data_IF_198515287626
#
_entry.id   IF_198515287626
#
_cell.length_a   1.000
_cell.length_b   1.000
_cell.length_c   1.000
_cell.angle_alpha   90.00
_cell.angle_beta   90.00
_cell.angle_gamma   90.00
#
_symmetry.space_group_name_H-M   'P 1'
#
loop_
_entity.id
_entity.type
_entity.pdbx_description
1 polymer ?
#
# COMPACT_ATOMS: atom_id res chain seq x y z
N UNK A 1 -16.52 11.21 -27.29
CA UNK A 1 -15.11 11.05 -27.18
C UNK A 1 -14.73 12.15 -26.63
N UNK A 2 -14.50 13.14 -27.16
CA UNK A 2 -13.39 14.47 -26.89
C UNK A 2 -14.00 14.17 -25.33
N UNK A 3 -14.97 14.81 -24.92
CA UNK A 3 -15.65 15.08 -23.56
C UNK A 3 -15.33 14.00 -22.43
N UNK A 4 -15.28 12.66 -22.78
CA UNK A 4 -15.33 11.52 -22.11
C UNK A 4 -13.64 12.07 -21.57
N UNK A 5 -12.69 12.31 -22.47
CA UNK A 5 -11.49 12.24 -22.34
C UNK A 5 -11.36 13.50 -21.39
N UNK A 6 -11.72 14.61 -21.71
CA UNK A 6 -11.45 15.64 -21.04
C UNK A 6 -12.48 15.32 -19.08
N UNK A 7 -13.43 14.49 -19.18
CA UNK A 7 -13.69 14.05 -18.16
C UNK A 7 -12.77 13.25 -16.89
N UNK A 8 -12.31 12.46 -17.68
CA UNK A 8 -11.32 11.25 -17.30
C UNK A 8 -9.74 11.95 -16.60
N UNK A 9 -9.43 13.21 -17.84
CA UNK A 9 -8.45 13.75 -17.37
C UNK A 9 -8.54 14.72 -15.86
N UNK A 10 -9.68 15.31 -16.38
CA UNK A 10 -10.56 15.80 -14.77
C UNK A 10 -10.79 15.23 -13.59
N UNK A 11 -10.83 14.01 -13.65
CA UNK A 11 -11.13 13.14 -12.41
C UNK A 11 -9.30 12.99 -11.79
N UNK A 12 -8.69 12.64 -12.58
CA UNK A 12 -7.39 12.79 -11.79
C UNK A 12 -6.31 13.50 -11.42
N UNK A 13 -7.08 14.70 -11.91
CA UNK A 13 -6.70 16.27 -11.50
C UNK A 13 -7.38 16.48 -10.56
N UNK A 14 -8.19 16.07 -10.29
CA UNK A 14 -8.97 16.08 -8.83
C UNK A 14 -8.10 15.78 -7.97
N UNK A 15 -7.27 14.62 -8.35
CA UNK A 15 -7.07 13.34 -7.35
C UNK A 15 -5.80 14.05 -6.96
N UNK A 16 -4.52 14.69 -8.06
CA UNK A 16 -3.56 15.69 -7.71
C UNK A 16 -3.87 16.41 -7.08
N UNK A 17 -4.76 17.11 -7.07
CA UNK A 17 -5.43 18.74 -6.17
C UNK A 17 -5.94 18.05 -4.56
N UNK A 18 -6.37 16.95 -4.69
CA UNK A 18 -6.97 16.46 -3.28
C UNK A 18 -5.50 16.13 -2.72
N UNK A 19 -5.19 14.79 -3.29
CA UNK A 19 -3.06 14.68 -2.55
C UNK A 19 -2.13 16.25 -2.57
N UNK A 20 -1.75 17.14 -3.23
CA UNK A 20 -1.48 18.47 -2.71
C UNK A 20 -2.32 19.23 -2.09
N UNK A 21 -3.40 19.33 -1.78
CA UNK A 21 -4.26 19.68 -0.44
C UNK A 21 -4.07 18.93 0.83
N UNK A 22 -3.74 17.24 0.89
CA UNK A 22 -3.55 16.35 1.85
C UNK A 22 -1.77 16.62 2.18
N UNK A 23 -1.13 17.36 1.11
CA UNK A 23 0.32 17.39 1.15
C UNK A 23 1.03 18.87 1.78
N UNK A 24 -0.19 19.69 2.11
CA UNK A 24 0.22 21.14 2.44
C UNK A 24 0.75 20.93 4.23
N UNK A 25 -0.18 20.28 4.60
CA UNK A 25 0.19 19.87 6.49
C UNK A 25 1.54 19.21 6.62
N UNK A 26 2.72 19.89 7.55
CA UNK A 26 3.27 18.67 8.13
C UNK A 26 2.75 18.97 9.43
N UNK A 27 2.88 17.65 9.69
CA UNK A 27 3.03 16.59 11.49
C UNK A 27 3.74 16.44 11.84
N UNK A 28 4.47 17.43 13.36
CA UNK A 28 5.73 16.75 14.00
C UNK A 28 5.75 16.12 15.14
N UNK A 29 6.37 15.37 15.59
CA UNK A 29 6.81 14.88 17.49
C UNK A 29 7.80 14.99 17.71
N UNK A 30 8.21 15.07 19.08
CA UNK A 30 9.78 14.80 19.45
C UNK A 30 10.32 13.58 19.10
N UNK A 31 11.34 13.19 18.69
CA UNK A 31 11.99 12.00 18.65
C UNK A 31 13.54 12.30 19.13
N UNK A 32 13.98 11.49 20.32
CA UNK A 32 15.43 11.66 20.94
C UNK A 32 16.69 11.67 19.86
N UNK A 33 16.10 10.56 19.27
CA UNK A 33 17.32 9.95 18.35
C UNK A 33 16.51 8.83 17.59
N UNK A 34 17.17 8.64 16.10
CA UNK A 34 16.79 7.39 15.47
C UNK A 34 17.21 6.43 15.80
N UNK A 35 16.44 5.36 15.09
CA UNK A 35 17.00 3.63 15.44
C UNK A 35 18.34 3.58 14.71
N UNK A 36 19.57 2.90 15.24
CA UNK A 36 20.65 2.76 14.90
C UNK A 36 20.36 1.80 13.68
N UNK A 37 19.60 1.32 12.92
CA UNK A 37 19.31 0.89 11.45
C UNK A 37 18.30 1.54 10.85
N UNK A 38 17.60 2.93 11.37
CA UNK A 38 16.26 3.25 10.61
C UNK A 38 17.23 4.40 9.51
N UNK A 39 16.73 4.17 7.91
CA UNK A 39 16.79 5.16 7.26
C UNK A 39 15.76 5.76 6.59
N UNK A 40 15.59 6.93 7.05
CA UNK A 40 14.64 8.18 6.52
C UNK A 40 14.18 7.93 5.01
N UNK A 41 15.31 7.89 4.36
CA UNK A 41 15.34 8.67 2.89
C UNK A 41 14.21 7.60 2.32
N UNK A 42 13.73 6.69 2.69
CA UNK A 42 13.00 5.75 1.56
C UNK A 42 11.82 5.41 2.47
N UNK A 43 11.29 6.02 3.68
CA UNK A 43 10.03 5.96 5.04
C UNK A 43 8.86 6.77 3.90
N UNK A 44 7.94 6.37 4.21
CA UNK A 44 6.65 6.35 3.25
C UNK A 44 7.44 7.67 2.23
N UNK A 45 7.06 6.78 1.01
CA UNK A 45 8.17 7.66 -0.23
C UNK A 45 8.27 8.87 -0.15
N UNK A 46 9.42 8.79 1.08
CA UNK A 46 10.13 10.25 1.64
C UNK A 46 9.62 11.17 2.10
N UNK A 47 8.44 10.71 2.99
CA UNK A 47 7.49 12.13 3.48
C UNK A 47 7.70 12.04 4.55
N UNK A 48 8.68 11.45 5.45
CA UNK A 48 9.19 11.12 6.77
C UNK A 48 10.32 12.12 6.99
N UNK A 49 10.44 12.92 7.68
CA UNK A 49 12.05 13.45 7.98
C UNK A 49 12.52 13.64 9.24
N UNK A 50 13.51 13.46 9.64
CA UNK A 50 14.06 14.28 11.22
C UNK A 50 15.13 14.99 11.11
N UNK A 51 14.81 16.22 11.68
CA UNK A 51 15.32 17.64 11.72
C UNK A 51 15.34 17.53 13.12
N UNK A 52 16.32 18.33 13.94
CA UNK A 52 16.16 19.32 15.45
C UNK A 52 15.19 18.43 16.13
N UNK A 53 15.88 17.57 16.77
CA UNK A 53 15.14 16.09 17.51
C UNK A 53 13.49 16.04 17.13
N UNK A 54 13.28 16.43 16.34
CA UNK A 54 11.51 15.95 15.69
C UNK A 54 11.66 15.11 14.59
N UNK A 55 10.56 14.33 14.35
CA UNK A 55 10.06 13.48 13.34
C UNK A 55 9.04 14.19 12.97
N UNK A 56 8.77 14.28 11.22
CA UNK A 56 7.61 15.08 10.80
C UNK A 56 7.40 14.27 9.21
N UNK A 57 6.12 14.48 9.46
CA UNK A 57 5.18 13.90 8.09
C UNK A 57 4.94 15.17 7.19
N UNK A 58 4.68 14.83 5.68
CA UNK A 58 3.80 16.11 5.07
C UNK A 58 2.53 15.05 4.97
N UNK A 59 1.57 15.36 5.13
CA UNK A 59 0.25 14.94 4.85
C UNK A 59 -0.09 13.83 5.54
N UNK A 60 -0.83 12.99 5.35
CA UNK A 60 -1.71 11.66 6.51
C UNK A 60 -0.45 10.74 6.17
N UNK A 61 -0.15 10.35 7.18
CA UNK A 61 0.41 8.91 7.63
C UNK A 61 -0.06 8.25 8.42
N UNK A 62 -0.14 6.52 6.84
CA UNK A 62 -1.22 5.89 6.67
C UNK A 62 -0.66 4.72 7.92
N UNK A 63 -1.46 3.72 8.52
CA UNK A 63 -0.93 2.81 9.36
C UNK A 63 0.24 1.78 8.56
N UNK A 64 0.06 1.24 7.58
CA UNK A 64 0.95 0.45 6.50
C UNK A 64 2.63 1.31 6.49
N UNK A 65 2.44 2.72 6.42
CA UNK A 65 3.56 2.80 6.53
C UNK A 65 4.40 3.03 8.28
N UNK A 66 3.68 3.24 9.20
CA UNK A 66 3.94 2.90 10.32
C UNK A 66 4.66 1.29 10.39
N UNK A 67 3.74 0.36 9.77
CA UNK A 67 4.62 -0.81 9.83
C UNK A 67 5.81 -1.04 9.56
N UNK A 68 5.75 -0.68 7.73
CA UNK A 68 6.92 -0.55 7.14
C UNK A 68 7.80 0.36 7.79
N UNK A 69 8.11 1.25 8.42
CA UNK A 69 8.69 2.42 8.99
C UNK A 69 9.75 1.05 10.79
N UNK A 70 8.88 1.01 11.08
CA UNK A 70 9.30 -0.44 12.21
C UNK A 70 9.86 -1.48 11.38
N UNK A 71 9.76 -1.98 10.19
CA UNK A 71 10.01 -2.98 9.90
C UNK A 71 11.91 -2.68 9.02
N UNK A 72 11.62 -1.79 8.40
CA UNK A 72 12.57 -1.22 8.02
C UNK A 72 14.00 -1.12 8.90
N UNK A 73 13.07 -0.15 10.37
CA UNK A 73 14.28 0.18 11.37
C UNK A 73 14.78 -0.94 11.64
N UNK A 74 14.20 -1.87 11.85
CA UNK A 74 14.64 -3.38 12.55
C UNK A 74 16.05 -3.71 12.24
N UNK A 75 17.26 -4.37 13.07
CA UNK A 75 18.16 -4.78 12.52
C UNK A 75 17.81 -5.83 11.60
N UNK A 76 18.96 -5.81 10.45
CA UNK A 76 18.80 -6.95 9.16
C UNK A 76 18.80 -8.45 10.18
N UNK A 77 19.49 -8.71 10.96
CA UNK A 77 19.87 -10.08 11.54
C UNK A 77 18.03 -10.75 11.53
N UNK A 78 17.25 -9.92 12.57
CA UNK A 78 15.69 -10.08 13.41
C UNK A 78 15.23 -9.87 11.57
N UNK A 79 14.98 -9.27 10.79
CA UNK A 79 14.78 -9.26 9.30
C UNK A 79 14.20 -10.97 8.85
N UNK A 80 15.32 -10.78 8.89
CA UNK A 80 15.77 -12.00 7.96
C UNK A 80 15.43 -13.61 8.47
N UNK A 81 15.61 -13.53 9.94
CA UNK A 81 15.32 -14.53 10.91
C UNK A 81 12.87 -14.69 10.78
N UNK A 82 12.65 -13.64 10.79
CA UNK A 82 11.09 -13.21 10.64
C UNK A 82 10.49 -13.91 9.23
N UNK A 83 11.86 -13.63 8.33
CA UNK A 83 11.31 -14.51 6.91
C UNK A 83 11.71 -15.63 6.60
N UNK A 84 12.53 -16.23 7.32
CA UNK A 84 12.81 -17.59 7.80
C UNK A 84 11.62 -17.98 8.56
N UNK A 85 11.59 -17.67 10.00
CA UNK A 85 9.77 -18.14 10.48
C UNK A 85 8.89 -18.44 9.56
N UNK A 86 8.73 -17.24 8.56
CA UNK A 86 7.16 -16.80 7.77
C UNK A 86 7.96 -18.25 6.72
N UNK A 87 8.63 -18.52 6.49
CA UNK A 87 8.71 -19.95 5.25
C UNK A 87 8.88 -21.42 6.22
N UNK A 88 9.48 -20.92 6.86
CA UNK A 88 9.40 -22.50 7.92
C UNK A 88 8.05 -22.82 8.94
N UNK A 89 7.08 -21.77 9.01
CA UNK A 89 5.97 -21.82 9.28
C UNK A 89 4.75 -22.29 7.99
N UNK A 90 5.06 -22.33 6.88
CA UNK A 90 4.39 -22.93 5.25
C UNK A 90 4.36 -24.11 5.42
N UNK A 91 3.23 -24.89 6.23
CA UNK A 91 2.64 -26.15 6.31
C UNK A 91 3.14 -26.44 7.98
N UNK A 92 2.91 -25.51 8.56
CA UNK A 92 2.85 -25.83 10.30
C UNK A 92 1.41 -26.08 10.76
N UNK A 93 1.31 -26.87 11.61
CA UNK A 93 0.29 -26.99 12.06
C UNK A 93 0.14 -27.76 13.68
N UNK A 94 -1.26 -27.38 14.01
CA UNK A 94 -1.40 -27.77 15.70
C UNK A 94 -0.11 -29.37 15.83
N UNK A 95 -0.65 -30.43 15.29
CA UNK A 95 0.36 -31.42 15.04
C UNK A 95 1.57 -31.57 15.07
N UNK A 96 2.42 -30.31 14.18
CA UNK A 96 3.46 -30.41 13.99
C UNK A 96 4.07 -28.90 13.96
N UNK A 97 4.18 -28.02 15.17
CA UNK A 97 4.71 -26.96 15.32
C UNK A 97 5.75 -27.16 14.97
N UNK A 98 6.22 -25.50 14.44
CA UNK A 98 7.78 -25.27 14.15
C UNK A 98 8.00 -24.33 15.47
N UNK A 99 9.22 -24.24 15.66
CA UNK A 99 9.93 -23.63 16.74
C UNK A 99 11.31 -22.90 15.84
N UNK A 100 11.45 -21.58 16.18
CA UNK A 100 12.32 -20.56 16.11
C UNK A 100 12.51 -20.10 16.72
N UNK A 101 14.67 -19.51 17.38
CA UNK A 101 14.34 -19.08 18.71
C UNK A 101 15.25 -17.63 17.53
N UNK A 102 15.31 -16.62 18.48
CA UNK A 102 16.52 -15.32 18.75
C UNK A 102 16.64 -15.13 19.28
N UNK A 103 18.38 -14.42 19.58
CA UNK A 103 18.57 -13.47 20.36
C UNK A 103 18.32 -12.12 20.27
N UNK A 104 17.46 -11.20 20.89
CA UNK A 104 16.90 -9.73 21.11
C UNK A 104 17.27 -8.85 21.94
N UNK A 105 17.96 -7.94 21.84
CA UNK A 105 18.28 -6.81 22.82
C UNK A 105 17.36 -6.63 23.59
N UNK A 106 16.38 -6.32 22.49
CA UNK A 106 14.75 -5.93 23.58
C UNK A 106 13.35 -6.76 23.21
N UNK A 107 12.69 -6.82 24.02
CA UNK A 107 11.32 -7.04 23.63
C UNK A 107 9.97 -6.78 24.88
N UNK A 108 9.76 -5.96 23.68
CA UNK A 108 8.43 -5.37 24.51
C UNK A 108 6.99 -5.36 23.92
N UNK A 109 6.48 -6.50 23.95
CA UNK A 109 5.07 -6.82 23.52
C UNK A 109 4.59 -6.29 24.39
N UNK A 110 3.72 -5.02 23.98
CA UNK A 110 2.33 -4.29 24.74
C UNK A 110 1.95 -4.82 24.98
N UNK A 111 1.58 -4.55 25.98
CA UNK A 111 0.38 -4.56 26.97
C UNK A 111 -0.88 -4.01 26.55
N UNK A 112 -1.05 -3.87 25.43
CA UNK A 112 -2.24 -3.56 25.31
C UNK A 112 -3.01 -3.99 24.72
N UNK A 113 -4.54 -4.74 25.48
CA UNK A 113 -5.24 -5.64 25.37
C UNK A 113 -5.61 -5.63 23.96
N UNK A 114 -5.91 -4.93 23.16
CA UNK A 114 -5.87 -4.67 21.81
C UNK A 114 -5.09 -5.63 21.06
N UNK A 115 -4.06 -5.34 21.50
CA UNK A 115 -2.67 -6.09 20.00
C UNK A 115 -2.83 -7.53 20.70
N UNK A 116 -3.14 -8.01 21.80
CA UNK A 116 -2.95 -9.31 22.12
C UNK A 116 -4.53 -10.00 21.93
N UNK A 117 -5.24 -9.16 21.72
CA UNK A 117 -6.70 -9.44 21.44
C UNK A 117 -6.75 -9.67 19.77
N UNK A 118 -6.12 -9.12 19.24
CA UNK A 118 -6.06 -9.00 17.52
C UNK A 118 -5.31 -10.37 17.30
N UNK A 119 -4.06 -10.69 18.06
CA UNK A 119 -3.38 -11.96 18.08
C UNK A 119 -4.30 -12.98 18.08
N UNK A 120 -5.65 -12.69 19.07
CA UNK A 120 -5.87 -14.30 20.44
C UNK A 120 -4.41 -14.53 20.92
N UNK A 121 -3.50 -13.76 21.17
CA UNK A 121 -2.94 -14.19 22.33
C UNK A 121 -3.08 -13.93 23.88
N UNK A 122 -2.78 -15.11 24.55
CA UNK A 122 -2.85 -15.26 26.05
C UNK A 122 -1.58 -14.68 26.96
N UNK A 123 -1.80 -13.76 27.60
CA UNK A 123 -0.91 -14.04 29.12
C UNK A 123 -0.22 -15.23 29.50
N UNK A 124 0.47 -16.19 29.93
CA UNK A 124 0.48 -17.27 30.94
C UNK A 124 1.96 -16.99 31.84
N UNK A 125 1.68 -15.84 32.74
CA UNK A 125 3.13 -15.67 33.46
C UNK A 125 3.46 -15.22 32.99
N UNK A 126 4.88 -14.93 33.30
CA UNK A 126 6.28 -13.65 32.91
C UNK A 126 6.78 -14.66 31.93
N UNK A 127 6.83 -13.63 30.37
CA UNK A 127 7.48 -14.26 29.47
C UNK A 127 6.21 -15.11 28.37
N UNK A 128 5.74 -15.41 28.58
CA UNK A 128 4.58 -16.56 28.15
C UNK A 128 3.21 -15.85 27.56
N UNK A 129 3.78 -16.11 26.25
CA UNK A 129 2.03 -15.92 25.36
C UNK A 129 1.71 -17.19 24.48
N UNK A 130 0.27 -17.62 25.00
CA UNK A 130 0.03 -18.60 24.17
C UNK A 130 -1.44 -17.99 22.82
N UNK A 131 -1.36 -18.53 21.94
CA UNK A 131 -2.19 -18.06 21.05
C UNK A 131 -2.73 -19.26 20.07
N UNK A 132 -3.57 -19.45 19.18
CA UNK A 132 -4.27 -19.99 18.11
C UNK A 132 -3.42 -20.35 16.70
N UNK A 133 -2.54 -19.18 16.64
CA UNK A 133 -1.80 -19.38 15.28
C UNK A 133 -0.50 -20.02 16.01
N UNK A 134 0.21 -19.32 17.16
CA UNK A 134 1.59 -19.26 17.49
C UNK A 134 1.67 -18.99 19.04
N UNK A 135 2.62 -19.53 19.54
CA UNK A 135 3.56 -19.33 21.28
C UNK A 135 4.07 -18.26 20.93
N UNK A 136 4.77 -17.16 22.10
CA UNK A 136 5.58 -17.05 22.15
C UNK A 136 6.64 -16.78 23.13
N UNK A 137 7.05 -17.75 23.66
CA UNK A 137 8.06 -17.39 24.94
C UNK A 137 9.54 -16.77 24.83
N UNK A 138 9.77 -15.63 26.07
CA UNK A 138 10.91 -14.72 25.78
C UNK A 138 11.11 -15.07 27.23
N UNK A 139 12.57 -15.50 27.23
CA UNK A 139 13.27 -16.08 28.22
C UNK A 139 14.58 -14.62 28.30
N UNK A 140 14.55 -14.17 29.63
CA UNK A 140 15.68 -13.32 29.60
C UNK A 140 17.14 -13.72 29.73
N UNK A 141 18.45 -13.80 28.93
CA UNK A 141 19.03 -14.59 28.45
C UNK A 141 20.38 -13.50 28.74
N UNK A 142 21.02 -13.43 29.74
CA UNK A 142 22.23 -12.19 30.12
C UNK A 142 21.64 -10.38 29.99
N UNK A 143 21.90 -9.83 28.77
CA UNK A 143 21.78 -8.34 29.01
C UNK A 143 20.68 -7.90 27.49
N UNK A 144 20.12 -9.16 27.15
CA UNK A 144 18.97 -9.33 26.25
C UNK A 144 17.86 -10.41 26.49
N UNK A 145 17.69 -10.90 25.71
CA UNK A 145 15.98 -11.80 25.59
C UNK A 145 15.98 -12.95 24.22
N UNK A 146 15.86 -13.76 24.97
CA UNK A 146 15.57 -14.94 23.95
C UNK A 146 14.23 -15.10 23.66
N UNK A 147 14.17 -15.04 22.44
CA UNK A 147 12.37 -15.36 21.62
C UNK A 147 12.55 -16.40 21.00
N UNK A 148 11.45 -17.27 21.67
CA UNK A 148 11.55 -18.46 21.00
C UNK A 148 9.56 -18.04 20.46
N UNK A 149 9.31 -18.56 18.91
CA UNK A 149 8.07 -18.87 18.55
C UNK A 149 7.80 -19.83 18.29
N UNK A 150 6.58 -20.62 18.92
CA UNK A 150 6.13 -22.08 18.28
C UNK A 150 5.15 -21.45 17.45
N UNK A 151 5.45 -22.06 16.05
CA UNK A 151 4.01 -21.82 15.11
C UNK A 151 3.30 -22.68 14.79
N UNK A 152 2.07 -22.78 15.08
CA UNK A 152 1.13 -23.95 14.81
C UNK A 152 0.36 -23.81 13.55
N UNK A 153 0.73 -22.25 12.92
CA UNK A 153 -0.09 -22.33 11.40
C UNK A 153 0.90 -21.40 10.88
N UNK A 154 1.01 -20.86 9.59
CA UNK A 154 1.17 -19.83 8.86
C UNK A 154 1.27 -18.34 9.66
N UNK A 155 2.74 -18.13 9.50
CA UNK A 155 3.18 -16.96 10.35
C UNK A 155 2.81 -15.14 8.62
N UNK A 156 1.59 -15.14 9.06
CA UNK A 156 1.93 -14.18 7.67
C UNK A 156 1.55 -13.04 8.29
N UNK A 157 1.26 -11.54 7.47
CA UNK A 157 1.79 -10.42 7.61
C UNK A 157 0.91 -10.14 8.70
N UNK A 158 0.31 -10.19 9.61
CA UNK A 158 -0.26 -9.64 11.11
C UNK A 158 0.54 -10.24 12.19
N UNK A 159 0.50 -11.17 12.11
CA UNK A 159 1.21 -11.58 13.28
C UNK A 159 2.70 -11.50 13.15
N UNK A 160 3.62 -11.44 11.70
CA UNK A 160 4.53 -10.83 11.53
C UNK A 160 4.49 -9.05 11.74
N UNK A 161 3.79 -8.18 11.48
CA UNK A 161 4.09 -7.32 11.83
C UNK A 161 3.91 -6.79 13.38
N UNK A 162 3.36 -7.56 14.05
CA UNK A 162 2.92 -7.19 15.59
C UNK A 162 4.58 -7.44 16.07
N UNK A 163 5.31 -8.81 15.41
CA UNK A 163 6.34 -8.94 15.96
C UNK A 163 7.78 -7.92 16.04
N UNK A 164 7.12 -7.36 15.26
CA UNK A 164 8.38 -6.34 14.47
C UNK A 164 7.98 -5.36 15.32
N UNK A 165 6.84 -5.18 15.61
CA UNK A 165 6.32 -4.17 16.31
C UNK A 165 6.51 -4.09 17.85
N UNK A 166 6.88 -5.09 18.17
CA UNK A 166 7.20 -5.85 19.99
C UNK A 166 9.05 -6.03 20.10
N UNK A 167 9.12 -5.93 19.33
CA UNK A 167 11.31 -5.56 19.13
C UNK A 167 11.58 -4.43 19.11
N UNK A 168 10.82 -3.51 18.36
CA UNK A 168 10.97 -1.98 17.89
C UNK A 168 11.03 -1.48 19.67
N UNK A 169 11.96 -0.43 19.21
CA UNK A 169 12.53 0.57 20.07
C UNK A 169 11.46 1.71 20.83
N UNK A 170 10.64 1.27 22.53
CA UNK A 170 10.06 1.86 22.56
C UNK A 170 9.52 3.61 22.18
N UNK A 171 10.41 3.85 22.32
CA UNK A 171 10.37 5.46 22.12
C UNK A 171 10.01 5.74 20.67
N UNK A 172 10.47 5.23 19.46
CA UNK A 172 10.32 4.98 18.20
C UNK A 172 9.10 4.71 18.05
N UNK A 173 8.82 3.19 18.74
CA UNK A 173 7.46 2.63 18.10
C UNK A 173 6.32 4.34 18.67
N UNK A 174 6.73 4.78 19.89
CA UNK A 174 5.92 5.66 20.34
C UNK A 174 5.43 6.89 19.39
N UNK A 175 6.64 7.23 19.08
CA UNK A 175 6.78 8.33 18.03
C UNK A 175 5.96 8.17 16.80
N UNK A 176 6.11 6.82 15.99
CA UNK A 176 5.56 6.88 14.88
C UNK A 176 3.65 6.89 15.10
N UNK A 177 3.52 6.17 16.27
CA UNK A 177 2.04 5.95 16.75
C UNK A 177 1.33 7.56 17.06
N UNK A 178 1.73 8.13 17.23
CA UNK A 178 1.71 9.95 17.96
C UNK A 178 2.06 10.48 17.04
N UNK A 179 3.09 10.47 15.78
CA UNK A 179 3.17 10.95 14.66
C UNK A 179 2.07 10.87 13.50
N UNK A 180 1.70 9.21 13.71
CA UNK A 180 -0.02 8.46 13.00
C UNK A 180 -1.24 9.83 13.04
N UNK A 181 -1.22 10.06 14.59
CA UNK A 181 -2.33 10.14 15.23
C UNK A 181 -2.22 11.88 14.71
N UNK A 182 -1.23 11.99 15.06
CA UNK A 182 -0.94 14.29 14.47
C UNK A 182 -1.36 14.05 13.34
N UNK A 183 -1.32 13.57 12.35
CA UNK A 183 -1.32 13.39 10.91
C UNK A 183 -2.91 13.36 10.54
N UNK A 184 -3.24 13.09 11.10
CA UNK A 184 -4.34 13.12 10.74
C UNK A 184 -5.54 14.31 10.84
N UNK A 185 -4.96 15.69 11.13
CA UNK A 185 -5.24 17.20 10.99
C UNK A 185 -5.07 17.48 9.21
N UNK A 186 -4.15 16.16 8.66
CA UNK A 186 -4.05 16.17 6.97
C UNK A 186 -4.84 15.68 6.18
N UNK A 187 -5.82 14.82 7.15
CA UNK A 187 -6.63 14.33 5.75
C UNK A 187 -7.68 15.19 5.33
N UNK A 188 -8.23 14.82 4.42
CA UNK A 188 -9.26 15.62 3.44
C UNK A 188 -10.11 15.27 2.97
N UNK A 189 -11.84 15.95 3.08
CA UNK A 189 -12.71 15.70 3.14
C UNK A 189 -13.11 14.73 2.16
N UNK A 190 -13.83 13.89 2.23
CA UNK A 190 -14.50 12.68 1.16
C UNK A 190 -14.98 13.62 0.16
N UNK A 191 -15.32 14.73 -0.19
CA UNK A 191 -15.71 15.13 -1.35
C UNK A 191 -14.49 15.30 -2.70
N UNK A 192 -13.34 15.39 -2.40
CA UNK A 192 -12.39 14.87 -3.79
C UNK A 192 -12.28 14.00 -3.76
N UNK A 193 -13.15 12.55 -3.56
CA UNK A 193 -13.17 11.23 -3.57
C UNK A 193 -14.37 11.23 -4.19
N UNK A 194 -15.62 12.09 -4.12
CA UNK A 194 -16.62 12.38 -4.59
C UNK A 194 -16.78 12.24 -6.26
N UNK A 195 -15.56 13.51 -5.72
CA UNK A 195 -15.52 14.86 -7.50
C UNK A 195 -14.82 13.94 -7.99
N UNK A 196 -13.93 13.28 -7.63
CA UNK A 196 -13.43 12.41 -9.02
C UNK A 196 -13.63 11.08 -9.58
N UNK A 197 -14.58 10.15 -8.43
CA UNK A 197 -15.17 8.88 -9.01
C UNK A 197 -16.82 9.71 -10.02
N UNK A 198 -17.31 10.59 -9.62
CA UNK A 198 -18.10 11.53 -10.34
C UNK A 198 -17.98 11.99 -11.74
N UNK A 199 -16.78 12.53 -12.10
CA UNK A 199 -16.28 12.99 -13.24
C UNK A 199 -15.05 11.41 -13.93
N UNK A 200 -15.01 10.51 -13.37
CA UNK A 200 -14.63 9.18 -13.88
C UNK A 200 -15.65 8.16 -14.43
N UNK A 201 -16.87 8.63 -13.66
CA UNK A 201 -18.09 7.67 -13.95
C UNK A 201 -18.93 8.47 -15.15
N UNK A 202 -18.99 9.67 -14.87
CA UNK A 202 -19.69 10.44 -16.64
C UNK A 202 -18.63 10.35 -17.65
N UNK A 203 -17.05 10.18 -17.54
CA UNK A 203 -16.02 9.97 -18.87
C UNK A 203 -16.67 8.49 -18.98
N UNK A 204 -16.86 7.52 -18.57
CA UNK A 204 -16.76 6.20 -18.51
C UNK A 204 -18.32 5.69 -19.62
N UNK A 205 -19.36 6.39 -19.06
CA UNK A 205 -20.61 6.43 -19.50
C UNK A 205 -20.81 7.36 -20.92
N UNK A 206 -19.87 7.99 -20.88
CA UNK A 206 -19.62 8.80 -22.49
C UNK A 206 -18.63 8.00 -23.48
N UNK A 207 -17.62 6.39 -22.80
CA UNK A 207 -16.85 5.91 -23.49
C UNK A 207 -17.68 4.58 -23.77
N UNK A 208 -18.19 4.05 -22.67
CA UNK A 208 -19.04 2.88 -23.14
C UNK A 208 -19.56 2.61 -24.53
N UNK A 209 -20.88 3.58 -24.47
CA UNK A 209 -21.92 3.32 -25.79
C UNK A 209 -21.23 3.45 -26.85
N UNK A 210 -20.29 4.37 -27.05
CA UNK A 210 -19.29 4.79 -27.99
C UNK A 210 -18.43 3.53 -28.60
N UNK A 211 -17.51 2.89 -27.61
CA UNK A 211 -16.05 2.16 -28.05
C UNK A 211 -17.36 0.55 -28.41
N UNK A 212 -18.53 0.60 -27.77
CA UNK A 212 -19.14 -1.22 -28.34
C UNK A 212 -19.66 -0.60 -29.72
N UNK A 213 -20.58 0.62 -29.73
CA UNK A 213 -21.04 0.66 -31.59
C UNK A 213 -19.84 1.02 -32.69
N UNK A 214 -18.42 1.07 -32.19
CA UNK A 214 -17.25 1.44 -33.07
C UNK A 214 -17.16 -0.15 -33.34
N UNK A 215 -16.65 -0.74 -32.34
CA UNK A 215 -16.45 -2.26 -32.89
C UNK A 215 -17.49 -3.53 -33.49
N UNK A 216 -18.56 -2.64 -33.35
CA UNK A 216 -20.13 -3.62 -33.84
C UNK A 216 -19.98 -3.09 -35.27
N UNK A 217 -19.55 -1.63 -35.58
CA UNK A 217 -19.75 -1.28 -37.22
C UNK A 217 -18.51 -1.18 -38.21
N UNK A 218 -16.91 -1.55 -37.32
CA UNK A 218 -16.18 -2.00 -37.53
C UNK A 218 -15.47 -3.20 -37.98
N UNK A 219 -16.34 -4.41 -37.18
CA UNK A 219 -15.62 -5.67 -37.42
C UNK A 219 -16.68 -6.05 -38.78
N UNK A 220 -15.68 -7.10 -39.48
CA UNK A 220 -15.93 -7.85 -40.48
C UNK A 220 -17.36 -8.55 -39.90
N UNK A 221 -18.06 -8.88 -40.88
CA UNK A 221 -19.73 -9.88 -40.34
C UNK A 221 -18.79 -11.32 -39.84
N UNK A 222 -18.15 -12.09 -40.52
CA UNK A 222 -17.68 -13.26 -40.31
C UNK A 222 -16.29 -13.26 -39.08
N UNK A 223 -16.13 -12.04 -38.20
CA UNK A 223 -15.46 -11.82 -37.35
C UNK A 223 -15.58 -11.29 -35.94
N UNK A 224 -16.77 -11.10 -35.95
CA UNK A 224 -17.64 -10.20 -35.03
C UNK A 224 -17.40 -10.59 -33.72
N UNK A 225 -17.12 -12.03 -33.25
CA UNK A 225 -16.79 -12.37 -32.04
C UNK A 225 -15.41 -12.52 -32.18
N UNK A 226 -14.40 -12.26 -32.94
CA UNK A 226 -13.04 -12.03 -32.57
C UNK A 226 -12.69 -10.83 -32.07
N UNK A 227 -13.38 -9.28 -32.67
CA UNK A 227 -13.39 -8.27 -32.78
C UNK A 227 -14.09 -7.62 -30.76
N UNK A 228 -15.08 -8.65 -30.84
CA UNK A 228 -15.82 -8.69 -29.22
C UNK A 228 -14.42 -8.86 -28.33
N UNK A 229 -13.81 -10.15 -28.65
CA UNK A 229 -12.52 -10.75 -27.86
C UNK A 229 -11.40 -9.93 -27.87
N UNK A 230 -11.15 -8.81 -28.73
CA UNK A 230 -10.16 -7.89 -28.87
C UNK A 230 -10.44 -6.98 -27.83
N UNK A 231 -11.87 -6.66 -28.11
CA UNK A 231 -12.36 -5.20 -26.48
C UNK A 231 -12.22 -6.02 -25.13
N UNK A 232 -12.36 -6.95 -25.10
CA UNK A 232 -12.32 -7.75 -24.14
C UNK A 232 -11.07 -7.87 -23.45
N UNK A 233 -10.38 -8.56 -24.43
CA UNK A 233 -8.61 -8.09 -24.00
C UNK A 233 -8.06 -7.47 -24.07
N UNK A 234 -8.40 -5.94 -24.48
CA UNK A 234 -7.51 -4.61 -24.36
C UNK A 234 -8.50 -4.24 -23.07
N UNK A 235 -9.10 -4.57 -22.47
CA UNK A 235 -10.16 -4.20 -21.10
C UNK A 235 -8.87 -4.81 -19.91
N UNK A 236 -9.17 -6.09 -20.18
CA UNK A 236 -8.16 -7.25 -19.34
C UNK A 236 -6.31 -6.44 -19.04
N UNK A 237 -5.54 -6.53 -20.42
CA UNK A 237 -4.73 -5.33 -20.44
C UNK A 237 -4.66 -4.04 -19.54
N UNK A 238 -5.65 -3.56 -19.62
CA UNK A 238 -5.52 -2.24 -18.63
C UNK A 238 -5.47 -2.31 -17.60
N UNK A 239 -6.72 -3.41 -17.15
CA UNK A 239 -6.26 -3.71 -15.64
C UNK A 239 -4.99 -4.43 -15.09
N UNK A 240 -4.39 -5.28 -15.78
CA UNK A 240 -3.35 -5.47 -15.64
C UNK A 240 -2.40 -4.69 -15.46
N UNK A 241 -2.17 -3.66 -16.86
CA UNK A 241 -1.07 -2.59 -16.50
C UNK A 241 -1.58 -1.92 -15.37
N UNK A 242 -3.00 -1.52 -14.84
CA UNK A 242 -2.96 -0.38 -14.05
C UNK A 242 -2.51 -1.26 -12.19
N UNK A 243 -2.96 -2.42 -12.58
CA UNK A 243 -2.63 -3.49 -11.17
C UNK A 243 -1.06 -3.09 -11.20
N UNK A 244 -0.34 -3.44 -11.98
CA UNK A 244 1.32 -3.26 -12.04
C UNK A 244 1.76 -1.64 -11.43
N UNK A 245 0.83 -0.76 -11.66
CA UNK A 245 1.03 0.92 -11.28
C UNK A 245 0.59 0.73 -10.14
N UNK A 246 -0.09 0.34 -9.74
CA UNK A 246 -1.06 0.16 -8.51
C UNK A 246 0.38 -0.27 -7.28
N UNK A 247 1.09 -1.47 -7.74
CA UNK A 247 2.62 -1.75 -7.28
C UNK A 247 2.76 -0.72 -6.37
N UNK A 248 3.21 0.05 -7.15
CA UNK A 248 4.28 1.43 -6.89
C UNK A 248 3.32 2.51 -5.62
N UNK A 249 2.39 1.99 -5.56
CA UNK A 249 2.05 2.99 -4.23
C UNK A 249 2.77 2.46 -2.88
N UNK A 250 3.16 3.54 -2.27
CA UNK A 250 3.84 3.68 -0.73
C UNK A 250 5.57 3.71 -1.35
N UNK A 251 5.55 3.65 -2.63
CA UNK A 251 7.17 4.02 -3.06
C UNK A 251 7.35 5.67 -3.41
N UNK A 252 6.12 5.70 -3.98
CA UNK A 252 6.18 7.25 -4.72
C UNK A 252 5.33 8.17 -3.65
N UNK A 253 5.30 9.30 -3.79
CA UNK A 253 4.78 10.36 -3.14
C UNK A 253 2.71 10.60 -3.52
N UNK A 254 1.97 10.32 -3.16
CA UNK A 254 0.55 10.65 -3.28
C UNK A 254 0.65 11.83 -4.81
N UNK A 255 1.13 12.72 -4.61
CA UNK A 255 0.70 13.90 -5.91
C UNK A 255 1.49 13.42 -7.01
N UNK A 256 2.93 13.06 -7.01
CA UNK A 256 3.08 12.54 -8.39
C UNK A 256 2.90 11.25 -9.07
N UNK A 257 2.17 10.58 -7.95
CA UNK A 257 1.43 9.22 -8.57
C UNK A 257 0.20 9.44 -9.28
N UNK A 258 -0.54 10.14 -8.46
CA UNK A 258 -1.38 10.37 -9.32
C UNK A 258 -1.01 11.60 -10.65
N UNK A 259 0.10 12.16 -10.88
CA UNK A 259 0.48 13.04 -11.96
C UNK A 259 0.68 11.42 -13.23
N UNK A 260 1.16 10.23 -13.13
CA UNK A 260 1.00 9.41 -13.42
C UNK A 260 -0.25 9.04 -14.68
N UNK A 261 -1.12 8.90 -13.95
CA UNK A 261 -2.34 9.06 -14.75
C UNK A 261 -2.81 10.02 -15.16
N UNK A 262 -2.53 11.01 -14.89
CA UNK A 262 -2.91 12.34 -15.88
C UNK A 262 -2.01 12.30 -17.76
N UNK A 263 -0.88 12.04 -17.25
CA UNK A 263 0.05 11.48 -18.40
C UNK A 263 -0.29 11.22 -19.72
N UNK A 264 -0.50 9.39 -18.36
CA UNK A 264 -0.91 8.41 -19.55
C UNK A 264 -2.27 9.08 -19.75
N UNK A 265 -3.46 9.28 -19.79
CA UNK A 265 -4.60 10.12 -19.66
C UNK A 265 -4.07 10.96 -20.90
N UNK A 266 -3.34 11.88 -20.55
CA UNK A 266 -2.95 12.91 -21.86
C UNK A 266 -2.32 12.08 -22.81
N UNK A 267 -1.99 11.20 -22.93
CA UNK A 267 -0.79 10.52 -24.50
C UNK A 267 -2.11 9.44 -24.91
N UNK A 268 -3.13 9.14 -24.34
CA UNK A 268 -4.20 8.28 -24.78
C UNK A 268 -5.08 9.60 -25.76
N UNK A 269 -5.26 10.46 -25.47
CA UNK A 269 -5.90 11.94 -25.91
C UNK A 269 -5.19 11.97 -27.31
N UNK A 270 -3.77 12.63 -27.16
CA UNK A 270 -2.66 12.46 -28.41
C UNK A 270 -2.84 11.27 -29.50
N UNK A 271 -2.81 10.39 -28.95
CA UNK A 271 -2.69 9.30 -29.48
C UNK A 271 -4.10 8.96 -30.43
N UNK A 272 -5.35 9.31 -29.98
CA UNK A 272 -6.32 9.34 -30.66
C UNK A 272 -6.78 10.34 -31.47
N UNK A 273 -6.19 11.44 -30.89
CA UNK A 273 -6.06 12.73 -32.30
C UNK A 273 -5.06 12.52 -33.62
N UNK A 274 -4.18 12.10 -33.06
CA UNK A 274 -3.35 11.46 -34.14
C UNK A 274 -4.11 10.51 -35.37
N UNK A 275 -5.00 9.48 -34.78
CA UNK A 275 -5.49 8.45 -35.03
C UNK A 275 -6.64 8.63 -35.53
N UNK A 276 -7.76 9.82 -35.40
CA UNK A 276 -8.60 10.67 -36.16
C UNK A 276 -8.74 10.70 -37.76
N UNK A 277 -7.53 11.11 -38.04
CA UNK A 277 -7.56 11.49 -39.37
C UNK A 277 -7.47 9.86 -40.03
N UNK A 278 -6.74 8.80 -39.94
CA UNK A 278 -6.61 7.17 -40.64
C UNK A 278 -7.88 6.66 -40.11
N UNK A 279 -8.57 6.62 -39.29
CA UNK A 279 -9.70 5.91 -39.10
C UNK A 279 -10.88 6.69 -40.11
N UNK A 280 -10.71 7.99 -40.42
CA UNK A 280 -12.17 9.01 -41.14
C UNK A 280 -11.83 8.39 -42.61
N UNK A 281 -10.60 8.19 -42.93
CA UNK A 281 -10.16 8.14 -44.09
C UNK A 281 -10.58 6.35 -44.53
N UNK A 282 -10.39 5.34 -43.88
CA UNK A 282 -10.94 4.08 -43.66
C UNK A 282 -12.24 3.94 -43.67
N UNK A 283 -13.03 4.71 -42.47
CA UNK A 283 -14.57 5.03 -42.65
C UNK A 283 -15.23 5.58 -44.06
N UNK A 284 -14.55 6.53 -45.36
CA UNK A 284 -15.33 6.46 -46.08
C UNK A 284 -15.57 5.72 -47.25
N UNK A 285 -14.67 4.35 -47.10
CA UNK A 285 -14.50 3.40 -48.13
C UNK A 285 -15.46 2.71 -48.16
N UNK A 286 -16.17 2.87 -46.86
CA UNK A 286 -17.47 2.00 -46.33
C UNK A 286 -19.05 2.81 -46.14
N UNK A 287 -19.27 3.23 -47.21
CA UNK A 287 -20.34 3.58 -47.47
C UNK A 287 -21.21 3.63 -48.98
#
# INVERSE_FOLDING_TARGET
MFWAMVLMVGSFLVMVAGAASEGSRVSSVPLSKLPAHGELAHMDAGRMSFADGKLSVRGVLPEFAVRDAITKSTEPAIRDWMKELEKASDGASADKPVTRSIHVARFDFTKDDKTLGELKLRAEGEGLWRGDKFDVHVEKEGDGYKLEIVAKSLIDAQPKSELFAAVAEPEWRGALNDLEKASHVSRVTAFWLFLAYLLATLGELCLSPVGLSMVTKLAPSRYASLFMGVWLLSSSVAQYVGGSIGESWGEIPPVPYFWIFVGTSLAGVVLVALLRAPLKRLMHEVS
#
